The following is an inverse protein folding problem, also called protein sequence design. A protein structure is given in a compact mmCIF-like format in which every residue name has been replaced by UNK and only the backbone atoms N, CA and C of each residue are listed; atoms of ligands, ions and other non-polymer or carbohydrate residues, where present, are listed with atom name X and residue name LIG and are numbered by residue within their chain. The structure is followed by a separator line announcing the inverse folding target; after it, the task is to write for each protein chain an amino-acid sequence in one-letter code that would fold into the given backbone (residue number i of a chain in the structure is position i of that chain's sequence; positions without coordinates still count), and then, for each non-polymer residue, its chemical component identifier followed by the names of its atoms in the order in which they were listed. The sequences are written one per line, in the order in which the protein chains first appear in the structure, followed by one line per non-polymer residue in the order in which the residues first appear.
data_IF_536498364218
#
_entry.id   IF_536498364218
#
_cell.length_a   1.000
_cell.length_b   1.000
_cell.length_c   1.000
_cell.angle_alpha   90.00
_cell.angle_beta   90.00
_cell.angle_gamma   90.00
#
_symmetry.space_group_name_H-M   'P 1'
#
loop_
_entity.id
_entity.type
_entity.pdbx_description
1 polymer ?
#
# COMPACT_ATOMS: atom_id res chain seq x y z
N UNK A 1 12.27 32.18 51.83
CA UNK A 1 11.69 32.13 51.01
C UNK A 1 12.10 31.47 49.52
N UNK A 2 12.32 32.68 49.01
CA UNK A 2 12.92 32.57 47.48
C UNK A 2 13.60 31.68 47.22
N UNK A 3 14.54 31.24 47.80
CA UNK A 3 15.66 30.02 47.03
C UNK A 3 14.97 28.92 47.58
N UNK A 4 13.78 28.74 48.09
CA UNK A 4 13.02 27.48 48.14
C UNK A 4 11.82 27.09 47.04
N UNK A 5 11.21 28.52 46.43
CA UNK A 5 10.32 28.68 45.25
C UNK A 5 11.69 28.50 43.79
N UNK A 6 12.98 28.85 44.03
CA UNK A 6 13.33 28.79 42.94
C UNK A 6 13.92 27.25 42.38
N UNK A 7 14.11 26.89 43.62
CA UNK A 7 14.85 25.04 43.62
C UNK A 7 13.40 24.22 42.63
N UNK A 8 12.37 24.74 43.24
CA UNK A 8 11.06 23.74 43.41
C UNK A 8 10.32 24.59 41.32
N UNK A 9 10.85 26.04 40.98
CA UNK A 9 10.70 25.85 39.70
C UNK A 9 12.14 24.98 38.61
N UNK A 10 13.59 24.95 39.26
CA UNK A 10 14.49 23.95 38.02
C UNK A 10 13.67 22.48 38.44
N UNK A 11 13.33 22.31 39.32
CA UNK A 11 12.91 20.78 39.55
C UNK A 11 11.73 20.26 38.15
N UNK A 12 10.96 21.55 38.14
CA UNK A 12 9.40 21.35 37.43
C UNK A 12 10.38 21.44 36.16
N UNK A 13 10.96 22.17 36.08
CA UNK A 13 11.60 22.42 33.79
C UNK A 13 12.37 20.75 33.87
N UNK A 14 12.79 20.24 34.52
CA UNK A 14 13.64 19.19 34.31
C UNK A 14 12.67 17.94 34.62
N UNK A 15 12.31 17.81 34.60
CA UNK A 15 10.97 16.74 34.39
C UNK A 15 9.79 16.62 33.29
N UNK A 16 9.57 18.26 32.75
CA UNK A 16 8.60 18.58 31.21
C UNK A 16 10.00 18.50 30.27
N UNK A 17 11.41 18.62 30.43
CA UNK A 17 12.40 17.74 29.34
C UNK A 17 12.86 16.63 29.32
N UNK A 18 12.64 15.56 30.52
CA UNK A 18 12.69 14.13 29.82
C UNK A 18 11.15 13.46 29.64
N UNK A 19 10.53 14.57 29.10
CA UNK A 19 9.45 14.33 28.13
C UNK A 19 9.70 13.87 26.55
N UNK A 20 10.12 14.48 26.31
CA UNK A 20 10.44 15.04 24.64
C UNK A 20 11.86 13.29 24.66
N UNK A 21 12.96 13.19 25.04
CA UNK A 21 13.03 11.76 24.46
C UNK A 21 12.28 10.44 24.73
N UNK A 22 11.42 10.07 25.84
CA UNK A 22 11.08 9.17 25.96
C UNK A 22 9.64 8.83 24.28
N UNK A 23 9.42 10.38 23.98
CA UNK A 23 8.40 9.92 23.16
C UNK A 23 8.98 9.33 21.19
N UNK A 24 10.10 10.16 21.22
CA UNK A 24 10.34 9.37 19.93
C UNK A 24 10.64 7.70 19.87
N UNK A 25 10.90 7.14 21.23
CA UNK A 25 11.33 5.95 21.36
C UNK A 25 9.93 5.05 21.27
N UNK A 26 8.70 5.47 22.20
CA UNK A 26 7.59 5.16 22.24
C UNK A 26 6.99 5.06 21.03
N UNK A 27 7.33 6.09 19.96
CA UNK A 27 6.52 6.40 18.37
C UNK A 27 7.23 5.17 17.73
N UNK A 28 8.71 5.17 17.62
CA UNK A 28 9.29 4.17 16.87
C UNK A 28 9.06 2.78 17.43
N UNK A 29 8.63 2.54 18.43
CA UNK A 29 8.51 1.01 18.87
C UNK A 29 6.96 0.76 18.64
N UNK A 30 6.13 1.78 18.82
CA UNK A 30 4.36 1.69 18.36
C UNK A 30 4.30 1.05 16.63
N UNK A 31 3.46 0.26 16.83
CA UNK A 31 2.66 -0.04 15.69
C UNK A 31 2.66 0.93 14.50
N UNK A 32 2.90 2.11 15.14
CA UNK A 32 2.51 3.33 13.72
C UNK A 32 3.89 3.68 12.97
N UNK A 33 4.95 3.73 13.40
CA UNK A 33 6.10 4.58 13.04
C UNK A 33 6.43 3.49 11.70
N UNK A 34 5.72 2.93 10.79
CA UNK A 34 6.19 2.28 9.67
C UNK A 34 7.10 3.20 8.45
N UNK A 35 7.07 4.62 8.91
CA UNK A 35 8.42 5.36 7.82
C UNK A 35 9.22 5.74 8.65
N UNK A 36 10.09 4.70 9.54
CA UNK A 36 11.40 4.77 10.08
C UNK A 36 11.93 3.81 9.53
N UNK A 37 13.58 4.54 9.31
CA UNK A 37 14.70 3.58 8.42
C UNK A 37 15.77 3.71 8.94
N UNK A 38 15.51 3.17 10.81
CA UNK A 38 16.89 3.03 11.23
C UNK A 38 17.51 1.52 11.45
N UNK A 39 18.70 1.51 11.86
CA UNK A 39 19.17 0.38 11.74
C UNK A 39 19.20 -0.18 13.07
N UNK A 40 18.73 -1.21 13.12
CA UNK A 40 18.51 -2.34 13.93
C UNK A 40 17.10 -2.00 14.68
N UNK A 41 16.03 -1.92 13.72
CA UNK A 41 14.88 -2.30 14.00
C UNK A 41 14.50 -3.34 14.73
N UNK A 42 13.09 -3.56 16.11
CA UNK A 42 13.05 -4.90 16.68
C UNK A 42 12.25 -4.97 14.96
N UNK A 43 11.86 -4.88 14.05
CA UNK A 43 10.56 -5.70 13.38
C UNK A 43 11.40 -5.99 12.03
N UNK A 44 12.67 -5.43 11.97
CA UNK A 44 13.85 -5.77 11.21
C UNK A 44 14.31 -6.76 11.59
N UNK A 45 14.17 -7.46 13.19
CA UNK A 45 15.32 -8.25 13.28
C UNK A 45 15.12 -9.49 13.24
N UNK A 46 15.84 -10.09 11.73
CA UNK A 46 15.29 -11.88 11.51
C UNK A 46 15.46 -11.94 9.81
N UNK A 47 15.59 -12.92 8.92
CA UNK A 47 15.74 -12.87 7.76
C UNK A 47 14.29 -12.44 7.02
N UNK A 48 15.32 -11.30 5.83
CA UNK A 48 13.84 -10.79 5.27
C UNK A 48 12.69 -11.57 4.56
N UNK A 49 11.45 -11.45 4.44
CA UNK A 49 10.72 -12.38 4.46
C UNK A 49 9.79 -11.54 3.41
N UNK A 50 9.92 -10.89 2.38
CA UNK A 50 9.30 -9.77 1.55
C UNK A 50 10.27 -9.64 0.33
N UNK A 51 9.98 -9.41 -1.29
CA UNK A 51 10.36 -9.57 -2.40
C UNK A 51 10.84 -10.75 -3.09
N UNK A 52 11.58 -10.48 -3.82
CA UNK A 52 12.17 -11.85 -4.33
C UNK A 52 13.38 -12.13 -4.05
N UNK A 53 12.88 -13.35 -3.63
CA UNK A 53 14.69 -14.47 -3.04
C UNK A 53 14.71 -15.48 -4.20
N UNK A 54 14.29 -15.93 -4.92
CA UNK A 54 15.29 -16.22 -5.96
C UNK A 54 15.68 -15.51 -7.69
N UNK A 55 15.88 -15.65 -8.09
CA UNK A 55 16.49 -15.62 -9.56
C UNK A 55 15.75 -15.81 -10.52
N UNK A 56 14.92 -16.55 -10.37
CA UNK A 56 13.56 -17.47 -11.26
C UNK A 56 13.39 -16.39 -12.54
N UNK A 57 13.70 -16.36 -13.39
CA UNK A 57 12.93 -15.17 -14.17
C UNK A 57 10.85 -15.85 -14.82
N UNK A 58 10.61 -17.17 -14.08
CA UNK A 58 9.49 -17.63 -14.36
C UNK A 58 8.82 -17.36 -13.06
N UNK A 59 9.15 -16.48 -11.96
CA UNK A 59 8.76 -16.41 -10.78
C UNK A 59 7.40 -15.71 -10.27
N UNK A 60 6.93 -15.17 -11.53
CA UNK A 60 5.92 -14.51 -11.87
C UNK A 60 4.84 -15.41 -12.92
N UNK A 61 5.31 -16.72 -13.38
CA UNK A 61 4.51 -17.25 -14.24
C UNK A 61 2.94 -18.26 -12.92
N UNK A 62 2.16 -17.22 -12.99
CA UNK A 62 1.35 -18.38 -11.95
C UNK A 62 0.87 -19.14 -13.11
N UNK A 63 0.52 -20.25 -12.54
CA UNK A 63 -0.83 -21.18 -13.05
C UNK A 63 -2.52 -21.34 -12.33
N UNK A 64 -2.39 -20.47 -11.24
CA UNK A 64 -3.31 -19.84 -10.89
C UNK A 64 -3.43 -18.45 -9.85
N UNK A 65 -4.24 -18.14 -9.45
CA UNK A 65 -4.65 -17.07 -8.40
C UNK A 65 -5.86 -17.04 -7.99
N UNK A 66 -6.30 -17.12 -6.53
CA UNK A 66 -7.22 -16.56 -5.41
C UNK A 66 -7.03 -15.10 -4.95
N UNK A 67 -8.63 -14.78 -4.53
CA UNK A 67 -8.32 -13.75 -3.80
C UNK A 67 -8.47 -14.17 -2.14
N UNK A 68 -7.81 -14.08 -1.46
CA UNK A 68 -7.70 -14.46 -0.07
C UNK A 68 -8.43 -13.66 0.97
N UNK A 69 -9.67 -13.42 1.16
CA UNK A 69 -10.16 -12.49 1.93
C UNK A 69 -10.08 -12.34 3.68
N UNK A 70 -9.67 -13.44 4.02
CA UNK A 70 -9.02 -14.31 5.07
C UNK A 70 -7.52 -13.52 5.28
N UNK A 71 -6.91 -13.44 4.72
CA UNK A 71 -5.62 -12.82 4.59
C UNK A 71 -5.81 -10.83 4.83
N UNK A 72 -6.28 -10.66 3.46
CA UNK A 72 -6.30 -9.49 3.38
C UNK A 72 -7.30 -8.64 4.25
N UNK A 73 -8.24 -9.56 4.89
CA UNK A 73 -8.77 -9.22 6.35
C UNK A 73 -7.42 -8.48 7.54
N UNK A 74 -6.50 -9.35 7.46
CA UNK A 74 -5.51 -9.67 8.53
C UNK A 74 -4.44 -8.74 7.97
N UNK A 75 -3.91 -8.24 6.95
CA UNK A 75 -3.45 -7.56 6.48
C UNK A 75 -3.92 -6.05 6.74
N UNK A 76 -5.41 -5.65 6.52
CA UNK A 76 -6.09 -4.14 6.52
C UNK A 76 -5.75 -3.89 8.33
N UNK A 77 -6.17 -4.95 9.22
CA UNK A 77 -5.97 -4.85 10.71
C UNK A 77 -5.04 -4.29 11.20
N UNK A 78 -3.78 -4.18 10.09
CA UNK A 78 -2.27 -3.52 11.12
C UNK A 78 -2.62 -2.52 10.58
N UNK A 79 -2.42 -1.59 11.67
CA UNK A 79 -2.37 0.09 11.80
C UNK A 79 -1.44 0.59 10.13
N UNK A 80 -1.52 1.56 9.96
CA UNK A 80 -0.76 2.41 8.83
C UNK A 80 -1.20 1.87 7.58
N UNK A 81 -2.43 0.54 7.45
CA UNK A 81 -2.68 -0.02 6.38
C UNK A 81 -4.46 0.47 5.88
N UNK A 82 -4.66 1.57 5.60
CA UNK A 82 -6.00 1.49 5.37
C UNK A 82 -6.74 0.23 4.81
N UNK A 83 -6.49 -0.22 4.18
CA UNK A 83 -6.93 -1.45 3.12
C UNK A 83 -6.25 -2.42 2.31
N UNK A 84 -6.10 -3.66 2.53
CA UNK A 84 -5.36 -4.42 1.61
C UNK A 84 -6.14 -5.46 0.77
N UNK A 85 -5.40 -5.91 -0.39
CA UNK A 85 -5.97 -6.90 -1.08
C UNK A 85 -4.88 -8.14 -1.45
N UNK A 86 -5.30 -9.11 -1.06
CA UNK A 86 -3.71 -10.16 -1.19
C UNK A 86 -4.72 -11.71 -2.28
N UNK A 87 -3.79 -11.74 -3.11
CA UNK A 87 -3.40 -12.61 -4.09
C UNK A 87 -3.04 -13.69 -3.33
N UNK A 88 -3.27 -14.78 -3.72
CA UNK A 88 -2.55 -16.13 -3.52
C UNK A 88 -2.26 -16.80 -4.87
N UNK A 89 -0.99 -17.38 -5.12
CA UNK A 89 -1.14 -18.57 -6.15
C UNK A 89 -0.58 -19.75 -5.81
N UNK A 90 -0.21 -20.29 -6.97
CA UNK A 90 0.80 -21.63 -6.81
C UNK A 90 2.12 -21.69 -6.09
N UNK A 91 2.57 -20.38 -6.33
CA UNK A 91 4.05 -19.99 -5.47
C UNK A 91 4.18 -19.04 -4.56
N UNK A 92 3.71 -17.69 -5.15
CA UNK A 92 3.79 -16.84 -4.55
C UNK A 92 2.34 -15.94 -3.49
N UNK A 93 2.95 -14.94 -2.69
CA UNK A 93 1.99 -13.75 -2.52
C UNK A 93 2.19 -12.79 -3.06
N UNK A 94 1.05 -11.92 -3.66
CA UNK A 94 1.02 -10.69 -3.65
C UNK A 94 -0.03 -9.85 -3.45
N UNK A 95 0.55 -8.54 -2.85
CA UNK A 95 -0.69 -7.59 -1.90
C UNK A 95 -0.27 -6.28 -2.05
N UNK A 96 -1.66 -6.30 -2.64
CA UNK A 96 -1.79 -4.45 -2.79
C UNK A 96 -2.54 -4.00 -1.64
N UNK A 97 -1.56 -2.69 -1.50
CA UNK A 97 -1.85 -2.35 0.49
C UNK A 97 -2.16 -0.64 0.10
N UNK A 98 -3.16 0.00 0.43
CA UNK A 98 -3.40 1.41 0.60
C UNK A 98 -3.08 1.89 2.28
N UNK A 99 -2.83 2.54 2.21
CA UNK A 99 -2.13 3.70 3.68
C UNK A 99 -3.16 4.74 4.15
N UNK A 100 -3.08 4.54 5.21
CA UNK A 100 -4.15 5.35 6.45
C UNK A 100 -3.22 6.92 6.50
N UNK A 101 -2.57 7.05 6.10
CA UNK A 101 -1.22 8.70 5.98
C UNK A 101 -0.94 8.41 7.40
N UNK A 102 -0.94 7.48 7.82
CA UNK A 102 0.08 7.14 9.26
C UNK A 102 1.44 6.65 9.52
N UNK A 103 1.39 5.49 8.09
CA UNK A 103 2.41 4.78 7.58
C UNK A 103 3.76 5.41 6.89
N UNK A 104 3.55 6.96 6.60
CA UNK A 104 4.24 7.18 5.48
C UNK A 104 5.40 7.90 6.10
N UNK A 105 5.57 7.90 7.31
CA UNK A 105 6.47 9.11 7.84
C UNK A 105 6.67 10.42 7.44
N UNK A 106 7.13 11.73 8.09
CA UNK A 106 7.30 13.09 7.59
C UNK A 106 7.93 12.94 6.18
N UNK A 107 7.57 13.33 4.82
CA UNK A 107 7.94 13.01 4.06
C UNK A 107 9.12 14.07 4.34
N UNK A 108 10.23 14.19 3.86
CA UNK A 108 11.75 15.46 3.89
C UNK A 108 10.64 15.93 2.14
N UNK A 109 10.74 17.54 1.92
CA UNK A 109 10.77 18.30 1.15
C UNK A 109 11.05 17.40 -0.03
N UNK A 110 10.47 16.98 -1.23
CA UNK A 110 10.64 16.15 -2.51
C UNK A 110 10.04 15.04 -3.14
N UNK A 111 9.47 14.64 -2.81
CA UNK A 111 8.66 13.46 -2.98
C UNK A 111 7.72 14.04 -4.20
N UNK A 112 7.61 13.45 -5.36
CA UNK A 112 6.56 13.57 -6.20
C UNK A 112 4.97 12.94 -5.43
N UNK A 113 4.42 14.20 -5.29
CA UNK A 113 3.16 14.14 -4.76
C UNK A 113 2.23 13.37 -5.98
N UNK A 114 1.43 12.12 -5.98
CA UNK A 114 0.99 11.55 -6.88
C UNK A 114 -0.66 11.54 -6.31
N UNK A 115 -0.93 11.90 -5.32
CA UNK A 115 -2.10 12.39 -4.68
C UNK A 115 -2.27 13.80 -4.33
N UNK A 116 -3.10 14.40 -5.26
CA UNK A 116 -3.84 15.85 -5.46
C UNK A 116 -4.90 15.86 -4.31
N UNK A 117 -5.00 16.40 -3.34
CA UNK A 117 -6.33 16.47 -2.11
C UNK A 117 -7.14 17.88 -2.42
N UNK A 118 -5.97 18.83 -2.96
CA UNK A 118 -6.61 20.32 -2.74
C UNK A 118 -7.90 20.79 -3.37
N UNK A 119 -8.40 19.57 -4.49
CA UNK A 119 -9.64 19.68 -4.90
C UNK A 119 -10.85 19.67 -3.70
N UNK A 120 -10.82 18.88 -2.79
CA UNK A 120 -11.33 18.90 -1.52
C UNK A 120 -12.35 20.47 -1.07
N UNK A 121 -11.17 21.17 -1.27
CA UNK A 121 -12.06 22.93 -0.49
C UNK A 121 -12.44 23.71 -1.43
N UNK A 122 -12.06 22.95 -2.81
CA UNK A 122 -12.97 23.62 -4.13
C UNK A 122 -14.02 22.94 -4.45
N UNK A 123 -14.34 21.42 -3.78
CA UNK A 123 -16.10 21.01 -3.52
C UNK A 123 -15.65 19.94 -4.98
N UNK A 124 -14.63 19.41 -5.49
CA UNK A 124 -14.16 18.66 -6.72
C UNK A 124 -13.34 17.83 -6.35
N UNK A 125 -13.92 16.60 -6.87
CA UNK A 125 -13.12 15.02 -6.98
C UNK A 125 -12.02 15.41 -8.03
N UNK A 126 -11.94 15.96 -8.95
CA UNK A 126 -10.93 15.84 -9.80
C UNK A 126 -10.42 16.98 -9.61
N UNK A 127 -9.37 17.84 -9.70
CA UNK A 127 -9.06 19.04 -9.54
C UNK A 127 -8.91 19.47 -10.97
N UNK A 128 -7.97 18.39 -12.13
CA UNK A 128 -8.00 18.84 -13.33
C UNK A 128 -9.08 19.21 -14.32
N UNK A 129 -9.89 18.48 -14.02
CA UNK A 129 -11.54 18.57 -14.75
C UNK A 129 -12.39 19.47 -14.21
N UNK A 130 -12.06 19.46 -13.06
CA UNK A 130 -13.51 20.13 -12.76
C UNK A 130 -14.15 19.36 -12.04
N UNK A 131 -14.18 17.92 -12.20
CA UNK A 131 -15.74 17.11 -12.22
C UNK A 131 -15.64 16.81 -10.48
N UNK A 132 -17.03 16.75 -9.71
CA UNK A 132 -17.08 16.37 -8.77
C UNK A 132 -17.41 14.68 -8.36
N UNK A 133 -17.73 14.14 -9.44
CA UNK A 133 -17.80 12.55 -9.79
C UNK A 133 -17.15 11.85 -9.84
N UNK A 134 -16.44 10.81 -8.84
CA UNK A 134 -15.33 9.90 -8.91
C UNK A 134 -15.84 8.75 -9.40
N UNK A 135 -15.04 7.82 -10.69
CA UNK A 135 -15.65 6.35 -11.12
C UNK A 135 -15.37 5.34 -10.06
N UNK A 136 -16.58 4.73 -9.62
CA UNK A 136 -16.48 3.62 -8.91
C UNK A 136 -15.70 2.43 -9.66
N UNK A 137 -15.38 2.35 -10.98
CA UNK A 137 -14.32 1.29 -11.11
C UNK A 137 -13.15 1.25 -10.25
N UNK A 138 -12.09 2.71 -9.80
CA UNK A 138 -10.84 2.09 -9.74
C UNK A 138 -11.06 2.81 -8.23
N UNK A 139 -10.12 2.03 -6.83
CA UNK A 139 -10.51 2.46 -5.71
C UNK A 139 -9.00 3.50 -5.12
N UNK A 140 -8.31 3.94 -6.02
CA UNK A 140 -7.58 4.55 -5.46
C UNK A 140 -7.44 5.48 -7.17
N UNK A 141 -7.30 6.79 -6.82
CA UNK A 141 -6.78 7.81 -7.86
C UNK A 141 -5.97 9.09 -7.34
N UNK A 142 -5.81 9.74 -8.31
CA UNK A 142 -4.98 10.96 -7.93
C UNK A 142 -5.44 11.96 -7.04
N UNK A 143 -6.30 11.97 -6.98
CA UNK A 143 -7.20 12.79 -6.49
C UNK A 143 -7.83 12.16 -5.57
N UNK A 144 -8.22 12.92 -4.00
CA UNK A 144 -9.14 12.84 -3.54
C UNK A 144 -9.16 11.38 -2.76
N UNK A 145 -8.33 10.44 -2.43
CA UNK A 145 -8.09 8.89 -2.40
C UNK A 145 -7.75 8.34 -1.04
N UNK A 146 -7.22 7.14 -0.95
CA UNK A 146 -6.21 6.92 0.02
C UNK A 146 -4.59 6.51 -0.79
N UNK A 147 -3.90 6.99 0.19
CA UNK A 147 -2.45 7.21 -0.49
C UNK A 147 -1.46 6.33 -1.20
N UNK A 148 -1.28 6.26 -1.62
CA UNK A 148 -0.55 4.93 -3.11
C UNK A 148 1.06 5.66 -2.95
N UNK A 149 1.81 4.61 -3.26
CA UNK A 149 3.42 4.64 -3.72
C UNK A 149 3.71 4.33 -5.36
N UNK A 150 4.12 5.40 -6.02
CA UNK A 150 4.52 4.40 -6.82
C UNK A 150 5.33 3.78 -7.37
N UNK A 151 6.96 3.78 -6.48
CA UNK A 151 7.81 2.96 -6.66
C UNK A 151 7.60 2.29 -5.37
N UNK A 152 7.72 1.17 -5.26
CA UNK A 152 7.94 -0.19 -3.90
C UNK A 152 8.93 0.13 -3.11
N UNK A 153 10.36 0.44 -4.06
CA UNK A 153 11.77 1.00 -3.08
C UNK A 153 11.11 1.95 -2.36
N UNK A 154 10.21 3.27 -2.16
CA UNK A 154 9.27 4.48 -1.31
C UNK A 154 8.66 3.89 -0.75
N UNK A 155 8.34 2.81 -0.21
CA UNK A 155 7.48 1.84 0.97
C UNK A 155 8.70 1.28 1.69
N UNK A 156 8.66 1.63 3.06
CA UNK A 156 9.63 1.21 3.92
C UNK A 156 9.70 -0.14 4.20
N UNK A 157 10.75 -0.86 3.90
CA UNK A 157 11.13 -1.91 4.59
C UNK A 157 10.95 -2.77 6.02
N UNK A 158 10.22 -1.79 6.84
CA UNK A 158 10.25 -2.49 8.10
C UNK A 158 8.18 -3.14 7.89
N UNK A 159 7.30 -2.00 6.74
CA UNK A 159 6.16 -2.33 6.69
C UNK A 159 6.02 -3.79 5.57
N UNK A 160 6.58 -3.73 4.84
CA UNK A 160 6.99 -4.77 3.44
C UNK A 160 7.39 -6.24 4.76
N UNK A 161 8.43 -6.25 5.62
CA UNK A 161 8.31 -7.00 6.71
C UNK A 161 7.48 -8.01 7.06
N UNK A 162 7.13 -6.33 8.12
CA UNK A 162 5.38 -6.89 9.14
C UNK A 162 4.45 -7.51 7.92
N UNK A 163 3.94 -6.53 7.15
CA UNK A 163 2.83 -7.39 5.79
C UNK A 163 3.38 -8.72 5.46
N UNK A 164 5.00 -8.70 5.12
CA UNK A 164 5.35 -10.51 4.70
C UNK A 164 5.04 -11.26 5.97
N UNK A 165 5.48 -10.84 6.83
CA UNK A 165 5.35 -12.26 8.30
C UNK A 165 4.40 -11.90 8.57
N UNK A 166 3.17 -11.29 8.37
CA UNK A 166 1.78 -11.59 8.61
C UNK A 166 1.69 -12.68 7.40
N UNK A 167 1.43 -12.15 6.67
CA UNK A 167 1.06 -13.51 5.32
C UNK A 167 1.49 -14.50 5.40
N UNK A 168 3.08 -14.61 5.75
CA UNK A 168 3.85 -16.18 6.49
C UNK A 168 2.80 -17.04 6.82
N UNK A 169 2.53 -16.14 7.89
CA UNK A 169 1.90 -17.38 9.59
C UNK A 169 0.78 -17.34 8.94
N UNK A 170 -0.53 -17.25 7.74
CA UNK A 170 -1.41 -17.81 7.36
C UNK A 170 -1.24 -18.48 6.10
N UNK A 171 -0.38 -18.39 5.14
CA UNK A 171 0.30 -19.28 4.02
C UNK A 171 1.53 -19.53 3.92
N UNK A 172 1.34 -20.66 5.30
CA UNK A 172 3.54 -20.87 5.27
C UNK A 172 4.20 -21.26 3.87
N UNK A 173 3.24 -21.99 2.67
CA UNK A 173 3.44 -22.34 1.71
C UNK A 173 4.34 -21.71 0.64
N UNK A 174 3.62 -20.16 0.57
CA UNK A 174 4.33 -19.19 -0.30
C UNK A 174 5.77 -18.89 -0.20
N UNK A 175 6.36 -18.92 -1.44
CA UNK A 175 7.78 -18.95 -1.54
C UNK A 175 7.96 -17.53 -0.94
N UNK A 176 7.28 -16.42 -2.15
CA UNK A 176 8.02 -15.42 -1.78
C UNK A 176 6.39 -14.15 -1.09
N UNK A 177 6.93 -13.17 -1.23
CA UNK A 177 6.07 -12.36 -0.46
C UNK A 177 6.34 -10.74 -1.31
N UNK A 178 5.09 -10.61 -2.19
CA UNK A 178 5.30 -9.17 -3.57
C UNK A 178 4.38 -8.37 -2.50
N UNK A 179 5.06 -7.10 -2.29
CA UNK A 179 4.07 -6.02 -1.92
C UNK A 179 4.43 -4.87 -2.15
N UNK A 180 2.98 -4.19 -2.72
CA UNK A 180 3.25 -2.69 -3.96
C UNK A 180 1.95 -1.85 -2.79
N UNK A 181 2.38 -0.54 -2.99
CA UNK A 181 1.23 0.46 -2.64
C UNK A 181 1.19 1.13 -3.85
N UNK A 182 0.98 0.94 -4.95
CA UNK A 182 0.85 1.51 -6.38
C UNK A 182 -0.28 1.16 -6.70
N UNK A 183 -0.98 2.51 -7.42
CA UNK A 183 -2.78 2.43 -7.73
C UNK A 183 -2.59 1.67 -8.74
N UNK A 184 -2.04 1.82 -9.93
CA UNK A 184 -2.40 0.50 -11.09
C UNK A 184 -2.61 -0.76 -10.32
N UNK A 185 -1.45 -1.26 -9.43
CA UNK A 185 -1.73 -2.56 -9.16
C UNK A 185 -2.42 -2.50 -8.29
N UNK A 186 -3.09 -1.99 -7.35
CA UNK A 186 -4.37 -1.92 -6.50
C UNK A 186 -5.36 -2.14 -6.86
N UNK A 187 -5.49 -1.30 -8.02
CA UNK A 187 -7.21 -1.30 -8.93
C UNK A 187 -7.27 -2.36 -9.55
N UNK A 188 -6.26 -3.27 -10.12
CA UNK A 188 -6.06 -4.15 -10.87
C UNK A 188 -6.36 -5.42 -9.76
N UNK A 189 -5.65 -5.45 -8.74
CA UNK A 189 -6.24 -6.58 -7.71
C UNK A 189 -8.16 -6.07 -7.00
N UNK A 190 -8.36 -5.36 -7.07
CA UNK A 190 -9.76 -4.77 -6.65
C UNK A 190 -10.52 -4.97 -7.80
N UNK A 191 -10.00 -5.20 -9.00
CA UNK A 191 -11.09 -5.46 -10.39
C UNK A 191 -11.17 -7.10 -10.08
N UNK A 192 -10.08 -7.93 -9.72
CA UNK A 192 -10.18 -9.02 -9.76
C UNK A 192 -10.30 -9.96 -8.29
N UNK A 193 -10.70 -8.83 -7.29
CA UNK A 193 -11.25 -9.18 -6.18
C UNK A 193 -12.91 -8.98 -6.12
N UNK A 194 -13.25 -7.98 -7.04
CA UNK A 194 -14.36 -7.79 -7.21
C UNK A 194 -15.28 -9.09 -7.92
N UNK A 195 -14.71 -9.68 -8.64
CA UNK A 195 -14.77 -10.83 -9.55
C UNK A 195 -14.81 -12.18 -8.46
N UNK A 196 -13.87 -12.15 -7.84
CA UNK A 196 -14.10 -13.49 -6.68
C UNK A 196 -15.55 -13.16 -5.76
N UNK A 197 -15.90 -11.80 -5.43
CA UNK A 197 -16.63 -11.27 -4.30
C UNK A 197 -18.14 -12.14 -4.97
N UNK A 198 -17.54 -12.00 -6.50
CA UNK A 198 -18.98 -12.37 -7.42
C UNK A 198 -19.08 -13.82 -7.83
N UNK A 199 -18.47 -14.48 -7.07
CA UNK A 199 -18.41 -16.01 -7.14
C UNK A 199 -17.81 -16.67 -8.00
N UNK A 200 -17.17 -15.71 -9.28
CA UNK A 200 -16.53 -15.76 -10.36
C UNK A 200 -15.43 -16.01 -10.34
N UNK A 201 -15.16 -17.11 -11.45
CA UNK A 201 -13.88 -17.74 -11.25
C UNK A 201 -12.88 -16.74 -11.84
N UNK A 202 -11.62 -16.43 -11.58
CA UNK A 202 -10.40 -15.87 -11.70
C UNK A 202 -9.21 -16.38 -13.27
N UNK A 203 -9.71 -17.51 -12.96
CA UNK A 203 -8.84 -18.50 -14.03
C UNK A 203 -8.76 -17.45 -15.53
N UNK A 204 -10.16 -16.58 -16.37
CA UNK A 204 -9.78 -16.43 -17.21
C UNK A 204 -8.75 -14.62 -16.94
N UNK A 205 -8.64 -14.37 -16.40
CA UNK A 205 -7.80 -13.43 -15.89
C UNK A 205 -6.28 -13.71 -15.82
N UNK A 206 -5.70 -14.62 -15.82
CA UNK A 206 -4.61 -15.35 -15.27
C UNK A 206 -3.38 -14.79 -15.99
N UNK A 207 -3.85 -14.30 -17.76
CA UNK A 207 -2.83 -13.66 -18.37
C UNK A 207 -2.40 -12.02 -17.77
N UNK A 208 -3.66 -11.60 -18.16
CA UNK A 208 -3.85 -9.99 -17.43
C UNK A 208 -2.80 -10.16 -15.85
N UNK A 209 -3.37 -10.67 -15.15
CA UNK A 209 -2.69 -10.85 -13.67
C UNK A 209 -1.00 -10.95 -13.50
N UNK A 210 -0.95 -12.23 -14.64
CA UNK A 210 1.10 -12.20 -14.63
C UNK A 210 1.46 -11.37 -15.26
N UNK A 211 0.78 -10.47 -16.55
CA UNK A 211 1.06 -9.67 -17.36
C UNK A 211 1.65 -8.04 -16.32
N UNK A 212 0.65 -7.99 -15.40
CA UNK A 212 0.57 -6.98 -14.21
C UNK A 212 1.38 -7.04 -13.09
N UNK A 213 1.51 -8.39 -12.58
CA UNK A 213 2.81 -8.50 -11.79
C UNK A 213 4.01 -8.44 -12.05
N UNK A 214 4.42 -8.96 -13.54
CA UNK A 214 5.41 -8.69 -13.85
C UNK A 214 5.78 -7.98 -14.19
N UNK A 215 5.32 -6.77 -14.62
CA UNK A 215 5.43 -5.49 -14.87
C UNK A 215 5.94 -4.87 -13.32
N UNK A 216 5.07 -4.72 -12.27
CA UNK A 216 5.48 -4.23 -10.93
C UNK A 216 6.38 -4.75 -10.50
N UNK A 217 6.70 -6.32 -10.35
CA UNK A 217 7.90 -6.54 -9.47
C UNK A 217 9.15 -7.36 -10.07
N UNK A 218 9.28 -7.78 -11.47
CA UNK A 218 9.95 -8.21 -12.73
C UNK A 218 11.01 -7.47 -13.44
N UNK A 219 10.36 -6.14 -13.78
CA UNK A 219 10.67 -5.44 -14.61
C UNK A 219 10.04 -5.73 -16.07
N UNK A 220 8.86 -6.48 -16.44
CA UNK A 220 8.56 -6.60 -17.37
C UNK A 220 8.06 -5.01 -18.23
N UNK A 221 8.52 -5.32 -19.21
CA UNK A 221 8.09 -4.26 -20.25
C UNK A 221 7.16 -3.76 -20.72
N UNK A 222 6.03 -5.01 -20.80
CA UNK A 222 4.54 -4.91 -20.56
C UNK A 222 3.65 -4.24 -20.04
N UNK A 223 3.23 -2.60 -19.99
CA UNK A 223 2.52 -2.22 -19.00
C UNK A 223 1.44 -2.47 -19.47
N UNK A 224 0.39 -2.79 -18.48
CA UNK A 224 -0.83 -3.49 -18.23
C UNK A 224 -1.74 -1.81 -18.26
N UNK A 225 -2.99 -2.23 -19.34
CA UNK A 225 -4.02 -0.97 -19.65
C UNK A 225 -4.29 -0.14 -18.25
N UNK A 226 -3.96 0.79 -18.07
CA UNK A 226 -4.49 1.58 -16.57
C UNK A 226 -5.88 1.50 -16.72
N UNK A 227 -6.25 1.13 -15.22
CA UNK A 227 -7.36 1.15 -14.80
C UNK A 227 -8.17 2.55 -14.42
N UNK A 228 -7.46 3.49 -14.06
CA UNK A 228 -7.51 5.09 -13.65
C UNK A 228 -7.83 5.78 -14.43
N UNK A 229 -7.58 5.94 -16.14
CA UNK A 229 -7.99 5.87 -17.00
C UNK A 229 -9.07 5.52 -17.93
N UNK A 230 -10.48 6.43 -17.29
CA UNK A 230 -11.50 5.76 -17.65
C UNK A 230 -11.58 6.41 -19.35
N UNK A 231 -11.40 5.87 -20.31
CA UNK A 231 -11.49 6.45 -21.56
C UNK A 231 -10.83 7.43 -22.30
N UNK A 232 -10.34 7.02 -23.04
CA UNK A 232 -10.09 7.44 -24.78
C UNK A 232 -12.00 6.10 -24.87
N UNK A 233 -12.65 6.40 -24.51
CA UNK A 233 -13.84 5.92 -24.64
C UNK A 233 -14.83 7.10 -25.70
N UNK A 234 -15.03 7.49 -26.43
CA UNK A 234 -15.68 8.14 -27.87
C UNK A 234 -16.85 7.13 -27.54
N UNK A 235 -18.04 7.55 -26.88
CA UNK A 235 -19.58 6.57 -27.69
C UNK A 235 -19.52 7.31 -28.81
N UNK A 236 -18.95 7.12 -29.68
CA UNK A 236 -20.36 7.33 -31.46
C UNK A 236 -19.00 6.49 -31.97
N UNK A 237 -19.32 5.35 -32.93
CA UNK A 237 -19.85 5.34 -33.81
C UNK A 237 -21.25 4.01 -34.02
N UNK A 238 -22.31 4.22 -34.03
CA UNK A 238 -23.74 3.68 -34.91
C UNK A 238 -23.55 2.15 -34.61
N UNK A 239 -23.24 1.43 -33.28
CA UNK A 239 -23.01 0.01 -32.77
C UNK A 239 -23.62 -0.91 -32.21
N UNK A 240 -24.99 -0.02 -31.50
CA UNK A 240 -26.07 -1.21 -31.79
C UNK A 240 -27.11 -1.39 -32.19
N UNK A 241 -27.34 -1.37 -33.82
CA UNK A 241 -27.81 -1.67 -34.95
C UNK A 241 -28.64 -2.65 -34.17
N UNK A 242 -30.01 -2.62 -33.02
CA UNK A 242 -31.17 -2.72 -33.01
C UNK A 242 -32.32 -1.57 -31.94
#
# INVERSE_FOLDING_TARGET
MVKRMAALLLSAVVITASAGCNYKELVQKSDTDYGSRRANDPKMLGARSYGPMSNNPNQHDNAFFEYSSAISRKVTDMNGIASAIVMLTDKNAYVGIMLDWTAVGTRGTGGNTEQDNTGTNEGVYNRDTGSPYGNSRALVYPYNSYFSVNDINNLSEELKQSVALKVRKMAPAVQEVHISANMELVNYFNEFAKEAWGGRSLMPWIDQFNTVVKYHFAGGKVMPQPITQPGTYSPSESQFDQ
#
